data_IF_024632207750
#
_entry.id   IF_024632207750
#
_cell.length_a   1.000
_cell.length_b   1.000
_cell.length_c   1.000
_cell.angle_alpha   90.00
_cell.angle_beta   90.00
_cell.angle_gamma   90.00
#
_symmetry.space_group_name_H-M   'P 1'
#
loop_
_entity.id
_entity.type
_entity.pdbx_description
1 polymer ?
#
# COMPACT_ATOMS: atom_id res chain seq x y z
N UNK A 1 22.11 20.93 -21.87
CA UNK A 1 20.90 20.94 -21.38
C UNK A 1 19.76 22.08 -21.40
N UNK A 2 18.59 21.84 -21.54
CA UNK A 2 17.72 22.99 -21.68
C UNK A 2 16.59 23.11 -20.68
N UNK A 3 17.03 21.96 -19.90
CA UNK A 3 16.08 22.15 -18.61
C UNK A 3 15.90 23.22 -18.19
N UNK A 4 14.79 23.87 -17.56
CA UNK A 4 14.61 25.34 -16.42
C UNK A 4 14.15 25.20 -15.42
N UNK A 5 14.66 25.92 -14.61
CA UNK A 5 13.77 26.49 -13.53
C UNK A 5 13.86 24.84 -12.26
N UNK A 6 15.10 24.45 -12.70
CA UNK A 6 15.99 23.41 -11.49
C UNK A 6 16.69 23.60 -10.13
N UNK A 7 15.96 23.26 -8.69
CA UNK A 7 17.18 23.24 -7.97
C UNK A 7 17.75 21.62 -7.58
N UNK A 8 19.28 22.02 -7.51
CA UNK A 8 19.96 21.19 -7.33
C UNK A 8 21.11 21.16 -6.08
N UNK A 9 21.28 20.74 -5.27
CA UNK A 9 21.89 20.59 -4.22
C UNK A 9 22.12 18.96 -3.50
N UNK A 10 23.93 19.42 -3.75
CA UNK A 10 24.20 17.47 -3.64
C UNK A 10 25.24 17.57 -4.10
N UNK A 11 26.17 16.48 -4.07
CA UNK A 11 27.22 15.74 -5.18
C UNK A 11 26.16 14.59 -5.96
N UNK A 12 26.20 14.83 -7.23
CA UNK A 12 25.41 14.07 -8.39
C UNK A 12 23.97 14.44 -8.64
N UNK A 13 23.69 15.23 -7.55
CA UNK A 13 21.94 15.72 -7.75
C UNK A 13 21.87 16.37 -9.00
N UNK A 14 20.87 16.22 -9.76
CA UNK A 14 20.55 16.35 -11.32
C UNK A 14 21.47 15.75 -12.29
N UNK A 15 22.34 15.45 -12.06
CA UNK A 15 23.91 15.19 -13.30
C UNK A 15 23.55 14.83 -14.54
N UNK A 16 22.78 14.28 -14.66
CA UNK A 16 21.81 13.04 -15.59
C UNK A 16 20.88 13.98 -16.52
N UNK A 17 20.44 15.34 -15.88
CA UNK A 17 19.47 16.00 -16.55
C UNK A 17 19.56 16.47 -18.12
N UNK A 18 18.90 16.68 -18.46
CA UNK A 18 19.39 17.07 -20.17
C UNK A 18 17.78 18.06 -20.28
N UNK A 19 16.63 17.80 -20.27
CA UNK A 19 15.57 18.73 -20.77
C UNK A 19 14.57 18.95 -19.60
N UNK A 20 14.63 17.84 -18.64
CA UNK A 20 13.86 17.90 -17.50
C UNK A 20 13.78 19.34 -16.70
N UNK A 21 12.43 19.83 -16.53
CA UNK A 21 12.43 21.45 -16.17
C UNK A 21 11.31 21.26 -14.47
N UNK A 22 12.03 22.47 -13.53
CA UNK A 22 10.85 22.12 -12.23
C UNK A 22 11.42 21.25 -11.31
N UNK A 23 12.32 20.42 -11.30
CA UNK A 23 12.90 19.87 -10.33
C UNK A 23 13.41 20.09 -9.30
N UNK A 24 13.35 19.82 -8.00
CA UNK A 24 14.17 19.92 -6.99
C UNK A 24 15.04 18.51 -6.23
N UNK A 25 16.08 18.68 -5.89
CA UNK A 25 16.90 17.60 -5.88
C UNK A 25 18.13 18.48 -4.70
N UNK A 26 17.39 17.33 -3.71
CA UNK A 26 18.24 17.88 -2.25
C UNK A 26 19.14 16.95 -1.84
N UNK A 27 20.40 16.69 -1.67
CA UNK A 27 20.87 15.39 -1.04
C UNK A 27 21.96 15.11 -2.61
N UNK A 28 22.73 13.92 -1.61
CA UNK A 28 23.71 12.75 -2.64
C UNK A 28 22.48 12.02 -4.02
N UNK A 29 22.86 12.15 -4.73
CA UNK A 29 22.75 11.39 -6.05
C UNK A 29 20.88 11.89 -6.01
N UNK A 30 20.82 12.55 -5.78
CA UNK A 30 18.92 13.11 -6.02
C UNK A 30 18.79 13.01 -7.49
N UNK A 31 17.64 12.44 -7.81
CA UNK A 31 17.20 12.58 -9.49
C UNK A 31 18.57 12.36 -10.12
N UNK A 32 19.25 11.34 -9.71
CA UNK A 32 20.84 11.46 -10.68
C UNK A 32 20.77 10.61 -12.30
N UNK A 33 19.64 10.11 -12.26
CA UNK A 33 19.27 9.53 -13.35
C UNK A 33 19.01 9.88 -14.62
N UNK A 34 17.72 11.37 -13.82
CA UNK A 34 17.03 12.28 -14.09
C UNK A 34 17.47 12.97 -15.94
N UNK A 35 16.66 12.23 -17.01
CA UNK A 35 16.47 12.94 -18.37
C UNK A 35 16.11 13.76 -18.25
N UNK A 36 14.58 13.09 -18.78
CA UNK A 36 13.40 14.42 -19.23
C UNK A 36 12.06 14.47 -18.18
N UNK A 37 12.02 13.69 -16.93
CA UNK A 37 11.03 14.02 -15.96
C UNK A 37 11.50 15.20 -15.73
N UNK A 38 9.86 15.88 -15.33
CA UNK A 38 9.84 17.10 -14.82
C UNK A 38 9.12 17.62 -13.80
N UNK A 39 8.81 18.30 -12.92
CA UNK A 39 8.04 18.59 -11.38
C UNK A 39 8.33 17.49 -10.29
N UNK A 40 9.32 17.41 -10.45
CA UNK A 40 9.81 16.40 -9.21
C UNK A 40 10.22 16.85 -8.11
N UNK A 41 10.06 16.19 -7.01
CA UNK A 41 10.59 17.12 -5.51
C UNK A 41 11.32 15.46 -4.79
N UNK A 42 12.77 15.89 -4.85
CA UNK A 42 13.87 14.98 -4.28
C UNK A 42 14.40 15.34 -3.09
N UNK A 43 14.52 14.93 -2.10
CA UNK A 43 14.71 15.49 -0.42
C UNK A 43 15.52 13.93 0.10
N UNK A 44 16.73 13.96 0.06
CA UNK A 44 17.22 12.63 0.83
C UNK A 44 18.61 12.15 0.16
N UNK A 45 19.31 11.40 0.64
CA UNK A 45 20.03 10.35 0.42
C UNK A 45 19.25 9.08 -0.92
N UNK A 46 19.71 9.47 -2.46
CA UNK A 46 19.72 8.79 -3.17
C UNK A 46 17.55 8.50 -3.71
N UNK A 47 17.37 9.73 -3.08
CA UNK A 47 16.44 9.70 -3.40
C UNK A 47 15.61 9.92 -4.71
N UNK A 48 14.40 9.15 -5.93
CA UNK A 48 14.52 9.19 -7.24
C UNK A 48 15.98 8.69 -7.93
N UNK A 49 17.07 8.12 -7.67
CA UNK A 49 18.38 8.14 -8.22
C UNK A 49 17.88 7.15 -9.56
N UNK A 50 16.93 6.46 -9.76
CA UNK A 50 16.68 6.10 -11.36
C UNK A 50 15.55 6.46 -11.95
N UNK A 51 14.79 7.86 -11.65
CA UNK A 51 14.12 8.25 -12.45
C UNK A 51 15.01 8.88 -14.03
N UNK A 52 14.02 8.25 -14.82
CA UNK A 52 14.49 8.85 -16.08
C UNK A 52 13.46 9.76 -16.69
N UNK A 53 12.44 9.28 -16.64
CA UNK A 53 11.10 10.20 -17.47
C UNK A 53 9.79 10.22 -16.56
N UNK A 54 10.15 9.82 -15.28
CA UNK A 54 8.58 10.04 -14.70
C UNK A 54 8.47 11.20 -14.07
N UNK A 55 7.41 12.03 -13.89
CA UNK A 55 7.01 13.19 -14.19
C UNK A 55 6.53 13.30 -12.74
N UNK A 56 6.34 14.76 -12.08
CA UNK A 56 5.44 14.94 -10.79
C UNK A 56 5.47 14.00 -9.52
N UNK A 57 6.64 13.49 -9.58
CA UNK A 57 6.87 12.47 -8.14
C UNK A 57 7.59 13.57 -7.15
N UNK A 58 7.31 13.29 -5.79
CA UNK A 58 7.53 13.36 -4.62
C UNK A 58 8.56 12.64 -3.62
N UNK A 59 9.36 12.76 -3.47
CA UNK A 59 10.30 11.42 -2.70
C UNK A 59 11.13 12.09 -2.00
N UNK A 60 10.92 11.88 -0.48
CA UNK A 60 11.62 12.62 0.86
C UNK A 60 11.81 11.66 1.76
N UNK A 61 12.97 11.34 1.56
CA UNK A 61 13.42 10.16 2.98
C UNK A 61 14.72 9.72 1.87
N UNK A 62 15.37 8.94 2.79
CA UNK A 62 16.96 8.17 2.67
C UNK A 62 16.22 6.72 1.71
N UNK A 63 16.32 6.57 -0.11
CA UNK A 63 15.97 5.50 -0.70
C UNK A 63 14.71 5.67 -0.88
N UNK A 64 13.70 6.97 -1.14
CA UNK A 64 12.24 7.02 -1.10
C UNK A 64 12.37 7.00 -2.76
N UNK A 65 11.43 5.80 -3.51
CA UNK A 65 11.27 6.11 -4.94
C UNK A 65 12.60 5.72 -5.70
N UNK A 66 13.62 5.02 -5.14
CA UNK A 66 14.98 4.81 -5.63
C UNK A 66 15.02 4.57 -6.85
N UNK A 67 14.29 3.13 -7.65
CA UNK A 67 14.45 2.14 -8.27
C UNK A 67 12.81 3.11 -9.38
N UNK A 68 12.33 3.95 -8.81
CA UNK A 68 11.39 4.48 -10.32
C UNK A 68 12.16 4.65 -11.16
N UNK A 69 11.74 4.13 -12.74
CA UNK A 69 12.17 4.81 -14.04
C UNK A 69 11.42 5.85 -14.62
N UNK A 70 9.97 5.34 -15.05
CA UNK A 70 9.10 6.28 -15.89
C UNK A 70 7.59 6.43 -14.74
N UNK A 71 7.54 5.73 -13.86
CA UNK A 71 6.23 6.05 -12.97
C UNK A 71 6.31 7.46 -12.62
N UNK A 72 4.71 8.28 -12.73
CA UNK A 72 5.22 9.48 -12.50
C UNK A 72 3.75 9.39 -11.48
N UNK A 73 3.20 11.02 -10.73
CA UNK A 73 2.74 11.18 -9.60
C UNK A 73 2.54 10.58 -8.65
N UNK A 74 3.74 9.72 -8.06
CA UNK A 74 4.10 9.11 -7.15
C UNK A 74 4.41 10.00 -5.62
N UNK A 75 3.99 9.72 -4.74
CA UNK A 75 4.83 10.39 -3.20
C UNK A 75 5.01 9.15 -2.19
N UNK A 76 6.50 9.14 -1.97
CA UNK A 76 6.60 8.36 -1.24
C UNK A 76 7.76 9.64 -0.26
N UNK A 77 7.35 9.45 1.02
CA UNK A 77 7.66 10.57 2.46
C UNK A 77 8.13 9.00 3.73
N UNK A 78 9.45 9.31 4.06
CA UNK A 78 9.78 8.29 4.12
C UNK A 78 11.20 7.58 3.88
N UNK A 79 11.96 6.51 4.77
CA UNK A 79 12.41 5.72 4.58
C UNK A 79 12.74 4.82 3.82
N UNK A 80 12.91 4.31 1.99
CA UNK A 80 12.40 2.89 1.80
C UNK A 80 11.20 3.07 1.38
N UNK A 81 10.33 4.52 1.23
CA UNK A 81 9.35 4.21 0.60
C UNK A 81 8.66 4.19 -1.05
N UNK A 82 8.45 3.27 -1.65
CA UNK A 82 7.74 2.65 -2.80
C UNK A 82 9.56 2.21 -3.19
N UNK A 83 10.54 2.06 -2.53
CA UNK A 83 11.65 1.76 -2.95
C UNK A 83 11.99 1.03 -4.38
N UNK A 84 10.98 -0.04 -4.06
CA UNK A 84 10.91 -1.10 -5.43
C UNK A 84 10.19 -0.44 -6.70
N UNK A 85 9.40 0.61 -6.46
CA UNK A 85 8.75 1.25 -7.56
C UNK A 85 9.33 1.40 -8.98
N UNK A 86 9.01 1.00 -10.15
CA UNK A 86 9.50 0.88 -11.32
C UNK A 86 8.85 2.10 -12.09
N UNK A 87 7.60 1.52 -12.33
CA UNK A 87 6.29 2.06 -13.81
C UNK A 87 5.05 2.37 -12.94
N UNK A 88 5.10 1.68 -11.58
CA UNK A 88 3.89 2.21 -10.71
C UNK A 88 3.22 3.77 -10.70
N UNK A 89 2.14 4.04 -11.05
CA UNK A 89 2.25 6.27 -11.23
C UNK A 89 0.94 5.99 -10.31
N UNK A 90 0.95 7.33 -9.53
CA UNK A 90 -0.35 7.46 -8.64
C UNK A 90 -0.72 7.20 -7.32
N UNK A 91 0.72 6.24 -6.79
CA UNK A 91 0.60 5.72 -5.63
C UNK A 91 1.29 6.64 -4.24
N UNK A 92 0.82 6.27 -2.89
CA UNK A 92 1.14 7.38 -1.98
C UNK A 92 1.11 6.47 -1.17
N UNK A 93 2.41 6.94 -0.09
CA UNK A 93 3.62 5.62 0.57
C UNK A 93 4.23 7.00 1.79
N UNK A 94 3.77 6.36 3.12
CA UNK A 94 4.18 7.71 4.36
C UNK A 94 4.31 6.61 5.20
N UNK A 95 5.86 6.60 5.38
CA UNK A 95 5.98 5.86 6.71
C UNK A 95 8.00 5.32 6.15
N UNK A 96 8.00 4.67 7.35
CA UNK A 96 9.30 3.27 7.00
C UNK A 96 8.74 2.39 6.01
N UNK A 97 9.38 1.75 4.72
CA UNK A 97 9.50 0.82 4.51
C UNK A 97 7.68 0.37 3.73
N UNK A 98 6.60 1.22 3.70
CA UNK A 98 5.89 0.95 3.46
C UNK A 98 5.73 0.59 1.17
N UNK A 99 4.81 0.20 0.39
CA UNK A 99 5.24 -0.53 -0.44
C UNK A 99 6.40 -0.93 -0.76
N UNK A 100 7.65 -0.99 -0.19
CA UNK A 100 8.53 -1.39 -0.18
C UNK A 100 8.65 -2.17 -1.63
N UNK A 101 8.06 -3.10 -2.08
CA UNK A 101 8.07 -4.04 -3.42
C UNK A 101 7.47 -3.75 -4.45
N UNK A 102 6.61 -3.03 -4.58
CA UNK A 102 5.89 -2.34 -5.33
C UNK A 102 6.47 -2.04 -6.76
N UNK A 103 6.29 -2.67 -7.21
CA UNK A 103 6.95 -2.97 -8.72
C UNK A 103 6.20 -1.95 -10.11
N UNK A 104 4.71 -2.66 -10.52
CA UNK A 104 3.92 -1.61 -11.52
C UNK A 104 2.67 -1.20 -10.80
N UNK A 105 2.15 -1.52 -9.23
CA UNK A 105 0.77 -1.36 -9.15
C UNK A 105 0.58 0.19 -8.90
N UNK A 106 -0.61 -0.09 -9.24
CA UNK A 106 -1.04 2.04 -9.51
C UNK A 106 -1.99 2.15 -8.55
N UNK A 107 -2.26 3.52 -7.99
CA UNK A 107 -3.14 4.26 -7.26
C UNK A 107 -3.14 3.54 -5.99
N UNK A 108 -2.12 2.96 -5.20
CA UNK A 108 -2.60 2.67 -3.73
C UNK A 108 -2.39 3.76 -3.16
N UNK A 109 -2.48 3.41 -1.26
CA UNK A 109 -2.50 4.57 -0.64
C UNK A 109 -2.24 3.55 0.56
N UNK A 110 -0.76 4.12 0.97
CA UNK A 110 -0.23 3.12 2.31
C UNK A 110 0.68 3.94 3.34
N UNK A 111 -0.22 4.27 4.22
CA UNK A 111 0.14 4.74 5.58
C UNK A 111 0.92 4.19 6.45
N UNK A 112 1.95 4.17 7.47
CA UNK A 112 2.66 3.19 8.11
C UNK A 112 3.65 2.71 7.84
N UNK A 113 4.14 1.96 9.31
CA UNK A 113 5.08 0.62 9.19
C UNK A 113 4.89 -0.11 8.59
N UNK A 114 5.96 -0.81 7.11
CA UNK A 114 5.03 -1.57 6.24
C UNK A 114 3.93 -2.16 6.30
N UNK A 115 3.41 -1.12 5.84
CA UNK A 115 1.95 -0.91 5.19
C UNK A 115 2.01 -1.45 4.11
N UNK A 116 1.37 -2.34 3.08
CA UNK A 116 1.32 -2.51 1.64
C UNK A 116 2.73 -2.70 1.46
N UNK A 117 3.75 -3.59 1.91
CA UNK A 117 5.06 -3.73 2.02
C UNK A 117 5.13 -4.32 0.72
N UNK A 118 4.33 -5.68 0.55
CA UNK A 118 4.94 -6.43 -0.24
C UNK A 118 4.13 -7.01 -2.05
N UNK A 119 3.29 -5.37 -1.80
CA UNK A 119 2.38 -5.25 -3.11
C UNK A 119 3.67 -5.23 -4.12
N UNK A 120 3.50 -6.15 -5.11
CA UNK A 120 4.44 -5.77 -6.60
C UNK A 120 3.60 -5.57 -7.51
N UNK A 121 2.26 -5.85 -7.67
CA UNK A 121 1.45 -5.46 -8.89
C UNK A 121 -0.06 -5.14 -8.75
N UNK A 122 -0.70 -4.99 -7.26
CA UNK A 122 -1.93 -4.70 -7.32
C UNK A 122 -1.77 -3.34 -6.77
N UNK A 123 -2.97 -3.51 -7.38
CA UNK A 123 -4.20 -1.90 -8.01
C UNK A 123 -5.49 -1.15 -6.07
N UNK A 124 -5.06 -0.07 -7.02
CA UNK A 124 -6.33 0.58 -5.75
C UNK A 124 -6.37 0.13 -4.31
N UNK A 125 -5.02 0.21 -3.70
CA UNK A 125 -6.03 -0.69 -2.30
C UNK A 125 -4.98 0.41 -1.18
N UNK A 126 -6.03 0.37 -0.30
CA UNK A 126 -5.77 1.29 0.78
C UNK A 126 -5.45 0.79 2.12
N UNK A 127 -4.21 1.08 2.40
CA UNK A 127 -3.83 0.15 3.97
C UNK A 127 -3.69 1.22 4.60
N UNK A 128 -4.14 1.77 6.19
CA UNK A 128 -3.53 2.68 6.95
C UNK A 128 -3.61 1.89 8.29
N UNK A 129 -2.15 1.83 8.62
CA UNK A 129 -1.97 1.45 10.09
C UNK A 129 -0.42 0.85 9.74
N UNK A 130 0.35 0.08 10.65
CA UNK A 130 1.14 -0.40 10.94
C UNK A 130 1.07 -1.88 10.36
N UNK A 131 1.60 -2.52 9.17
CA UNK A 131 1.52 -4.16 8.67
C UNK A 131 0.01 -4.19 8.26
N UNK A 132 -0.71 -3.17 7.82
CA UNK A 132 -2.00 -2.92 7.00
C UNK A 132 -1.69 -3.21 5.52
N UNK A 133 -2.47 -4.81 5.23
CA UNK A 133 -1.92 -5.63 3.49
C UNK A 133 -0.70 -5.76 3.65
N UNK A 134 0.27 -5.93 4.31
CA UNK A 134 1.81 -6.28 4.65
C UNK A 134 2.25 -6.77 3.41
N UNK A 135 1.23 -8.31 2.99
CA UNK A 135 1.83 -9.34 2.18
C UNK A 135 1.01 -9.11 1.33
N UNK A 136 0.19 -8.36 0.95
CA UNK A 136 -0.45 -8.60 -0.54
C UNK A 136 0.24 -8.04 -1.73
N UNK A 137 0.48 -8.95 -2.57
CA UNK A 137 1.14 -9.48 -3.89
C UNK A 137 0.83 -8.80 -5.08
N UNK A 138 -0.38 -9.19 -5.44
CA UNK A 138 -1.36 -8.93 -6.66
C UNK A 138 -2.72 -8.40 -6.45
N UNK A 139 -3.31 -8.49 -5.36
CA UNK A 139 -5.00 -8.40 -5.21
C UNK A 139 -5.14 -6.86 -5.26
N UNK A 140 -6.01 -6.84 -5.71
CA UNK A 140 -6.24 -5.77 -6.09
C UNK A 140 -7.94 -4.83 -4.94
N UNK A 141 -7.94 -3.49 -5.49
CA UNK A 141 -9.42 -3.40 -4.55
C UNK A 141 -10.08 -3.58 -3.02
N UNK A 142 -8.47 -3.72 -2.28
CA UNK A 142 -8.65 -3.81 -0.63
C UNK A 142 -8.44 -2.35 0.24
N UNK A 143 -9.32 -2.38 1.45
CA UNK A 143 -9.30 -1.06 2.29
C UNK A 143 -8.95 -2.07 3.75
N UNK A 144 -7.82 -1.85 4.11
CA UNK A 144 -7.30 -1.93 4.97
C UNK A 144 -7.23 -0.88 6.15
N UNK A 145 -7.72 -0.78 7.35
CA UNK A 145 -7.51 0.45 8.66
C UNK A 145 -7.32 -0.19 9.71
N UNK A 146 -6.19 -0.05 10.39
CA UNK A 146 -5.63 -0.75 11.68
C UNK A 146 -4.36 -1.21 11.57
N UNK A 147 -3.71 -1.66 13.00
CA UNK A 147 -2.86 -2.71 12.92
C UNK A 147 -3.19 -4.08 12.65
N UNK A 148 -2.27 -4.52 11.62
CA UNK A 148 -2.38 -5.70 10.88
C UNK A 148 -3.42 -6.07 10.54
N UNK A 149 -4.28 -5.10 10.27
CA UNK A 149 -5.77 -5.71 8.84
C UNK A 149 -5.27 -6.49 7.87
N UNK A 150 -5.94 -7.15 7.43
CA UNK A 150 -6.02 -7.64 6.10
C UNK A 150 -4.06 -8.50 5.75
N UNK A 151 -3.68 -8.47 7.12
CA UNK A 151 -1.71 -8.32 7.03
C UNK A 151 -1.58 -9.46 6.27
N UNK A 152 -2.01 -10.90 6.62
CA UNK A 152 -1.85 -12.21 5.87
C UNK A 152 -2.35 -11.92 3.58
N UNK A 153 -3.28 -11.31 4.00
CA UNK A 153 -3.92 -11.33 2.26
C UNK A 153 -2.94 -11.43 1.31
N UNK A 154 -2.83 -12.14 0.45
CA UNK A 154 -1.89 -12.10 -0.83
C UNK A 154 -2.85 -11.64 -1.98
N UNK A 155 -3.92 -12.48 -2.47
CA UNK A 155 -4.41 -12.78 -3.87
C UNK A 155 -6.10 -12.18 -3.50
N UNK A 156 -6.38 -11.82 -2.26
CA UNK A 156 -7.60 -11.92 -1.59
C UNK A 156 -8.23 -10.75 -2.09
N UNK A 157 -9.00 -10.65 -3.44
CA UNK A 157 -9.71 -9.06 -3.68
C UNK A 157 -10.92 -8.52 -2.97
N UNK A 158 -11.41 -7.19 -3.24
CA UNK A 158 -12.58 -6.64 -2.73
C UNK A 158 -12.73 -7.13 -1.09
N UNK A 159 -11.83 -6.67 -0.35
CA UNK A 159 -12.11 -6.64 0.62
C UNK A 159 -11.99 -5.54 1.41
N UNK A 160 -12.98 -5.17 2.92
CA UNK A 160 -12.60 -4.26 3.94
C UNK A 160 -12.48 -4.36 5.07
N UNK A 161 -11.40 -4.02 5.41
CA UNK A 161 -10.87 -4.69 6.84
C UNK A 161 -10.83 -3.53 7.43
N UNK A 162 -11.66 -3.09 8.48
CA UNK A 162 -11.73 -1.54 9.97
C UNK A 162 -11.16 -2.60 11.01
N UNK A 163 -10.01 -1.79 11.75
CA UNK A 163 -10.22 -2.39 13.33
C UNK A 163 -8.70 -2.88 13.06
N UNK A 164 -8.07 -3.14 14.15
CA UNK A 164 -6.84 -3.68 14.85
C UNK A 164 -7.44 -5.32 14.70
N UNK A 165 -6.35 -5.92 13.87
CA UNK A 165 -6.55 -7.34 13.33
C UNK A 165 -8.07 -8.09 12.52
N UNK A 166 -8.04 -7.20 12.25
CA UNK A 166 -9.55 -7.31 11.11
C UNK A 166 -9.45 -7.99 9.94
N UNK A 167 -10.06 -9.28 9.75
CA UNK A 167 -9.41 -10.43 8.45
C UNK A 167 -7.94 -10.35 8.46
N UNK A 168 -6.98 -10.54 9.58
CA UNK A 168 -6.10 -10.54 9.85
C UNK A 168 -5.29 -11.74 9.33
N UNK A 169 -5.74 -12.58 8.96
CA UNK A 169 -5.47 -13.71 8.57
C UNK A 169 -6.18 -14.74 7.05
N UNK A 170 -6.71 -13.39 6.65
CA UNK A 170 -7.31 -13.51 5.50
C UNK A 170 -6.29 -13.70 3.99
N UNK A 171 -5.97 -14.74 3.24
CA UNK A 171 -5.36 -15.38 2.41
C UNK A 171 -5.97 -14.64 0.83
N UNK A 172 -6.79 -15.73 0.32
CA UNK A 172 -7.43 -15.54 -0.91
C UNK A 172 -8.72 -15.11 -0.79
N UNK A 173 -9.00 -15.03 0.39
CA UNK A 173 -10.85 -15.22 0.47
C UNK A 173 -11.01 -13.28 -0.26
N UNK A 174 -12.39 -13.40 -0.50
CA UNK A 174 -12.89 -12.38 -1.46
C UNK A 174 -14.09 -11.49 -0.83
N UNK A 175 -14.11 -10.05 -1.13
CA UNK A 175 -15.57 -9.39 -1.52
C UNK A 175 -16.05 -9.78 0.37
N UNK A 176 -15.35 -9.61 1.21
CA UNK A 176 -15.50 -9.79 2.95
C UNK A 176 -15.24 -8.46 3.13
N UNK A 177 -16.51 -8.12 4.59
CA UNK A 177 -16.43 -6.70 4.82
C UNK A 177 -16.68 -7.24 6.39
N UNK A 178 -15.18 -6.89 7.20
CA UNK A 178 -15.18 -6.56 8.75
C UNK A 178 -14.96 -5.63 9.27
N UNK A 179 -15.31 -5.50 9.98
CA UNK A 179 -15.25 -3.76 11.24
C UNK A 179 -15.62 -4.20 12.38
N UNK A 180 -14.32 -4.01 13.11
CA UNK A 180 -14.29 -4.23 14.15
C UNK A 180 -13.17 -4.70 14.79
N UNK A 181 -12.55 -4.56 16.08
CA UNK A 181 -11.06 -5.46 16.89
C UNK A 181 -11.49 -7.23 16.53
N UNK A 182 -10.70 -7.85 15.34
CA UNK A 182 -10.31 -9.17 15.51
C UNK A 182 -11.90 -10.01 14.97
N UNK A 183 -12.56 -8.71 14.26
CA UNK A 183 -13.54 -9.60 12.94
C UNK A 183 -12.83 -10.22 11.84
N UNK A 184 -13.95 -11.12 11.32
CA UNK A 184 -13.44 -12.42 10.58
C UNK A 184 -12.13 -12.50 10.65
N UNK A 185 -11.41 -12.53 12.19
CA UNK A 185 -9.91 -12.80 12.34
C UNK A 185 -9.13 -13.90 11.92
N UNK A 186 -9.90 -15.31 12.15
CA UNK A 186 -9.40 -16.57 11.63
C UNK A 186 -10.05 -16.97 10.25
N UNK A 187 -10.45 -15.97 9.27
CA UNK A 187 -10.70 -16.34 7.64
C UNK A 187 -9.78 -16.05 7.18
N UNK A 188 -9.74 -17.37 6.41
CA UNK A 188 -8.46 -17.65 5.41
C UNK A 188 -8.96 -17.59 3.63
N UNK A 189 -10.19 -18.27 3.51
CA UNK A 189 -10.99 -18.26 1.99
C UNK A 189 -12.21 -17.55 2.04
N UNK A 190 -12.52 -17.66 3.05
CA UNK A 190 -14.31 -17.49 3.19
C UNK A 190 -14.60 -16.22 1.83
N UNK A 191 -15.54 -16.28 1.60
CA UNK A 191 -15.72 -15.12 0.35
C UNK A 191 -17.45 -14.53 0.81
N UNK A 192 -17.76 -13.36 0.41
CA UNK A 192 -19.02 -12.70 0.67
C UNK A 192 -19.45 -12.79 1.91
N UNK A 193 -18.46 -12.70 3.23
CA UNK A 193 -18.94 -12.68 4.40
C UNK A 193 -19.06 -11.20 4.82
N UNK A 194 -19.74 -10.92 5.88
CA UNK A 194 -20.27 -9.40 6.78
C UNK A 194 -19.99 -9.44 7.95
N UNK A 195 -18.59 -9.28 8.62
CA UNK A 195 -18.99 -8.99 10.09
C UNK A 195 -18.92 -7.66 10.51
N UNK A 196 -19.55 -7.19 11.73
CA UNK A 196 -19.47 -6.08 12.29
C UNK A 196 -19.56 -6.07 13.46
N UNK A 197 -18.37 -5.63 14.56
CA UNK A 197 -18.72 -5.77 15.80
C UNK A 197 -17.33 -6.53 15.95
N UNK A 198 -16.91 -6.39 17.27
CA UNK A 198 -15.43 -6.73 17.67
C UNK A 198 -16.27 -8.29 17.96
N UNK A 199 -15.15 -9.48 17.89
CA UNK A 199 -14.82 -10.92 17.13
C UNK A 199 -15.93 -11.36 16.56
N UNK A 200 -16.66 -10.72 15.69
CA UNK A 200 -18.34 -10.79 14.94
C UNK A 200 -17.37 -12.04 13.86
N UNK A 201 -17.81 -13.41 13.34
CA UNK A 201 -17.36 -13.79 12.68
C UNK A 201 -15.64 -14.77 13.00
N UNK A 202 -15.53 -14.04 14.19
CA UNK A 202 -13.89 -14.09 14.51
C UNK A 202 -13.82 -15.70 13.95
N UNK A 203 -13.99 -16.70 13.95
CA UNK A 203 -13.42 -18.69 13.80
C UNK A 203 -13.91 -18.80 12.38
N UNK A 204 -14.49 -18.00 11.86
CA UNK A 204 -15.05 -18.12 10.46
C UNK A 204 -13.37 -18.74 9.51
N UNK A 205 -13.37 -19.45 8.96
CA UNK A 205 -12.37 -20.17 8.17
C UNK A 205 -12.34 -20.32 6.64
N UNK A 206 -13.63 -20.77 5.91
CA UNK A 206 -13.48 -20.99 4.61
C UNK A 206 -14.96 -21.24 4.65
N UNK A 207 -16.27 -20.55 5.38
CA UNK A 207 -17.66 -20.57 4.83
C UNK A 207 -17.79 -19.52 4.55
N UNK A 208 -19.02 -19.17 3.81
CA UNK A 208 -19.04 -18.43 2.56
C UNK A 208 -20.85 -17.59 3.13
N UNK A 209 -20.49 -17.00 2.58
CA UNK A 209 -22.07 -15.64 2.99
C UNK A 209 -22.87 -15.60 4.58
N UNK A 210 -22.06 -15.15 5.40
CA UNK A 210 -22.58 -14.85 6.41
C UNK A 210 -22.85 -13.26 6.55
N UNK A 211 -23.71 -13.03 7.43
CA UNK A 211 -23.97 -11.70 8.06
C UNK A 211 -24.10 -11.97 9.57
N UNK A 212 -22.81 -11.11 10.28
CA UNK A 212 -22.80 -11.04 11.31
C UNK A 212 -22.98 -9.59 12.31
N UNK A 213 -23.54 -9.01 13.17
CA UNK A 213 -23.75 -7.74 13.34
C UNK A 213 -24.15 -7.67 14.94
N UNK A 214 -22.89 -7.41 15.40
CA UNK A 214 -22.82 -6.83 17.21
C UNK A 214 -22.11 -7.89 17.99
N UNK A 215 -21.17 -7.63 18.72
CA UNK A 215 -20.35 -8.15 19.80
C UNK A 215 -20.39 -9.69 19.76
N UNK A 216 -19.01 -9.94 19.12
CA UNK A 216 -19.47 -11.81 19.17
C UNK A 216 -20.02 -12.74 18.34
N UNK A 217 -21.25 -11.77 17.35
CA UNK A 217 -22.24 -12.58 16.55
C UNK A 217 -21.56 -13.49 15.76
N UNK A 218 -22.01 -14.49 15.95
CA UNK A 218 -21.49 -15.38 15.44
C UNK A 218 -20.02 -16.12 15.10
N UNK A 219 -19.18 -15.66 16.32
CA UNK A 219 -18.56 -15.91 16.81
C UNK A 219 -17.46 -17.35 16.43
N UNK A 220 -18.30 -18.39 16.98
CA UNK A 220 -17.96 -19.71 16.75
C UNK A 220 -18.12 -20.44 15.51
N UNK A 221 -18.68 -19.46 14.42
CA UNK A 221 -18.93 -20.52 12.91
C UNK A 221 -17.91 -20.90 12.88
N UNK A 222 -17.34 -21.83 12.26
CA UNK A 222 -16.04 -22.31 11.51
C UNK A 222 -16.79 -22.62 9.75
N UNK A 223 -17.61 -23.27 9.63
CA UNK A 223 -17.76 -24.31 8.70
C UNK A 223 -19.52 -23.71 8.16
N UNK A 224 -20.39 -22.76 8.86
CA UNK A 224 -21.95 -22.68 8.37
C UNK A 224 -21.86 -21.53 7.23
N UNK A 225 -22.64 -22.04 6.20
CA UNK A 225 -22.95 -21.25 5.39
C UNK A 225 -23.70 -20.49 5.36
N UNK A 226 -24.34 -18.94 4.47
CA UNK A 226 -25.65 -18.12 4.54
C UNK A 226 -26.38 -18.23 5.35
N UNK A 227 -25.67 -17.98 7.18
CA UNK A 227 -26.23 -17.58 8.08
C UNK A 227 -25.90 -16.09 8.36
N UNK A 228 -27.48 -15.85 9.06
CA UNK A 228 -27.37 -14.11 9.42
C UNK A 228 -27.72 -14.30 11.39
N UNK A 229 -27.00 -13.45 11.70
CA UNK A 229 -27.35 -13.25 12.87
C UNK A 229 -26.99 -11.42 13.30
N UNK A 230 -28.11 -11.13 14.21
CA UNK A 230 -28.14 -9.57 14.73
C UNK A 230 -28.10 -9.69 16.22
N UNK A 231 -27.29 -9.35 16.59
CA UNK A 231 -27.07 -8.42 18.53
C UNK A 231 -25.55 -9.42 18.64
N UNK A 232 -25.82 -9.84 20.05
CA UNK A 232 -24.40 -10.89 20.93
C UNK A 232 -24.51 -11.91 20.67
#
# INVERSE_FOLDING_TARGET
TTGTQNVAVGANALDANTTGSENTAVGYQTLGANTTGDHCVAVGWQSLLRNTTGNSNVAVGSHSLDHNTTGGGNVGVGTHTLSGNTTGTGNTAVGQQPMLYNTTGNYNSAYGWTALQDNTEGNYNTALGGGALANNTTADNNTAVGYNSLTANTTGAYNVGVGVYSLDANTTGQQNTAVGYDSLGANTEGIYNTAMGTNALRSNTTANSNTAFGWSALNANTTGTSNTAVGR
#
